data_IF_856383821904
#
_entry.id   IF_856383821904
#
_cell.length_a   1.000
_cell.length_b   1.000
_cell.length_c   1.000
_cell.angle_alpha   90.00
_cell.angle_beta   90.00
_cell.angle_gamma   90.00
#
_symmetry.space_group_name_H-M   'P 1'
#
loop_
_entity.id
_entity.type
_entity.pdbx_description
1 polymer ?
#
# COMPACT_ATOMS: atom_id res chain seq x y z
N UNK A 1 -55.53 22.46 20.76
CA UNK A 1 -54.55 22.41 21.48
C UNK A 1 -54.00 20.75 20.83
N UNK A 2 -53.39 20.43 19.67
CA UNK A 2 -52.62 19.52 18.79
C UNK A 2 -51.16 19.49 19.50
N UNK A 3 -50.46 18.97 20.41
CA UNK A 3 -49.18 18.96 20.97
C UNK A 3 -48.30 18.02 19.33
N UNK A 4 -47.43 18.71 18.70
CA UNK A 4 -46.55 17.83 17.50
C UNK A 4 -45.57 17.51 17.97
N UNK A 5 -45.23 16.21 18.59
CA UNK A 5 -44.12 15.67 19.07
C UNK A 5 -43.22 15.59 17.82
N UNK A 6 -42.27 16.15 17.99
CA UNK A 6 -40.84 16.30 16.69
C UNK A 6 -40.02 14.87 17.39
N UNK A 7 -40.71 13.99 16.76
CA UNK A 7 -38.94 12.97 17.07
C UNK A 7 -38.45 13.28 16.00
N UNK A 8 -37.04 13.61 17.47
CA UNK A 8 -35.69 13.76 16.98
C UNK A 8 -34.67 12.32 16.67
N UNK A 9 -35.01 12.35 15.21
CA UNK A 9 -34.21 11.13 14.87
C UNK A 9 -32.32 11.06 15.35
N UNK A 10 -32.15 10.00 16.21
CA UNK A 10 -30.55 9.85 16.58
C UNK A 10 -29.75 10.07 15.13
N UNK A 11 -29.26 11.47 15.13
CA UNK A 11 -27.76 11.35 14.19
C UNK A 11 -27.30 9.93 14.56
N UNK A 12 -26.97 9.00 13.71
CA UNK A 12 -26.01 8.11 13.21
C UNK A 12 -24.30 8.63 13.38
N UNK A 13 -23.82 9.06 14.42
CA UNK A 13 -22.31 9.90 14.20
C UNK A 13 -21.46 8.55 13.89
N UNK A 14 -21.44 8.48 12.22
CA UNK A 14 -20.60 7.98 11.53
C UNK A 14 -18.98 7.87 12.13
N UNK A 15 -18.72 7.40 12.91
CA UNK A 15 -16.87 7.43 13.38
C UNK A 15 -16.28 6.94 12.42
N UNK A 16 -15.49 7.33 11.70
CA UNK A 16 -15.24 7.03 9.93
C UNK A 16 -13.86 6.19 10.31
N UNK A 17 -12.92 5.51 10.05
CA UNK A 17 -12.16 4.51 10.23
C UNK A 17 -10.81 5.35 9.94
N UNK A 18 -9.64 5.10 10.75
CA UNK A 18 -8.56 5.84 11.13
C UNK A 18 -8.42 6.16 12.55
N UNK A 19 -9.03 6.37 13.29
CA UNK A 19 -9.05 7.08 14.88
C UNK A 19 -8.65 8.24 15.16
N UNK A 20 -8.40 8.75 13.57
CA UNK A 20 -8.53 10.30 13.06
C UNK A 20 -9.48 10.60 12.41
N UNK A 21 -10.19 11.39 12.76
CA UNK A 21 -11.15 12.17 11.74
C UNK A 21 -11.18 12.46 10.22
N UNK A 22 -11.89 11.72 9.72
CA UNK A 22 -11.75 11.74 7.92
C UNK A 22 -11.97 13.12 7.90
N UNK A 23 -11.16 14.11 7.11
CA UNK A 23 -11.58 15.38 6.63
C UNK A 23 -12.76 15.57 6.12
N UNK A 24 -13.98 16.88 6.48
CA UNK A 24 -14.99 17.12 6.23
C UNK A 24 -15.29 17.10 4.92
N UNK A 25 -14.17 17.24 3.94
CA UNK A 25 -14.00 17.32 2.45
C UNK A 25 -14.31 16.67 1.31
N UNK A 26 -13.68 15.44 2.24
CA UNK A 26 -14.39 13.65 1.74
C UNK A 26 -16.14 13.85 1.65
N UNK A 27 -16.58 12.92 0.38
CA UNK A 27 -18.08 13.27 0.35
C UNK A 27 -19.03 12.48 1.10
N UNK A 28 -19.77 12.54 1.25
CA UNK A 28 -20.99 12.11 1.62
C UNK A 28 -21.82 11.36 0.42
N UNK A 29 -20.83 10.40 0.20
CA UNK A 29 -21.17 9.44 -1.07
C UNK A 29 -22.53 8.19 -0.45
N UNK A 30 -23.33 7.41 -1.18
CA UNK A 30 -24.27 6.91 -0.94
C UNK A 30 -23.64 5.53 -1.09
N UNK A 31 -22.28 5.64 -1.66
CA UNK A 31 -21.40 4.64 -1.94
C UNK A 31 -21.74 3.73 -3.18
N UNK A 32 -22.41 4.04 -4.33
CA UNK A 32 -22.63 3.59 -5.58
C UNK A 32 -21.89 4.68 -6.12
N UNK A 33 -20.47 3.48 -6.77
CA UNK A 33 -19.37 3.93 -7.19
C UNK A 33 -19.55 4.24 -8.90
N UNK A 34 -21.12 3.97 -9.39
CA UNK A 34 -21.81 4.42 -11.15
C UNK A 34 -22.34 6.04 -10.80
N UNK A 35 -23.00 6.12 -9.76
CA UNK A 35 -22.89 7.54 -9.84
C UNK A 35 -22.15 8.41 -9.09
N UNK A 36 -21.20 7.95 -8.03
CA UNK A 36 -19.95 9.00 -8.12
C UNK A 36 -18.89 9.76 -8.98
N UNK A 37 -18.63 8.23 -10.03
CA UNK A 37 -17.92 8.63 -11.23
C UNK A 37 -18.86 9.21 -12.28
N UNK A 38 -19.65 9.21 -12.50
CA UNK A 38 -20.71 9.90 -12.89
C UNK A 38 -21.24 11.20 -12.45
N UNK A 39 -20.73 11.64 -11.53
CA UNK A 39 -21.28 13.01 -11.24
C UNK A 39 -19.52 13.45 -10.99
N UNK A 40 -18.59 13.33 -10.51
CA UNK A 40 -17.16 13.56 -10.88
C UNK A 40 -16.90 13.85 -11.92
N UNK A 41 -17.22 12.94 -13.03
CA UNK A 41 -16.90 13.07 -14.32
C UNK A 41 -17.51 14.55 -15.00
N UNK A 42 -19.29 14.87 -15.03
CA UNK A 42 -19.66 15.99 -15.07
C UNK A 42 -19.04 17.33 -14.59
N UNK A 43 -18.60 17.10 -13.41
CA UNK A 43 -17.23 18.13 -12.94
C UNK A 43 -15.88 18.19 -13.19
N UNK A 44 -15.84 17.63 -14.46
CA UNK A 44 -14.46 17.25 -14.66
C UNK A 44 -13.45 16.75 -13.98
N UNK A 45 -13.88 16.10 -12.88
CA UNK A 45 -12.89 15.26 -11.36
C UNK A 45 -12.96 13.89 -11.98
N UNK A 46 -12.39 13.24 -10.81
CA UNK A 46 -12.00 11.49 -10.91
C UNK A 46 -12.73 11.24 -9.56
N UNK A 47 -12.46 9.83 -9.60
CA UNK A 47 -12.66 9.25 -8.43
C UNK A 47 -11.62 9.11 -7.59
N UNK A 48 -11.21 9.41 -5.84
CA UNK A 48 -10.53 8.73 -5.43
C UNK A 48 -11.01 8.21 -4.08
N UNK A 49 -10.55 7.09 -4.33
CA UNK A 49 -10.88 5.92 -3.11
C UNK A 49 -10.29 5.62 -2.05
N UNK A 50 -10.29 6.36 -0.85
CA UNK A 50 -9.22 6.16 0.49
C UNK A 50 -9.77 4.89 1.25
N UNK A 51 -8.91 3.62 1.31
CA UNK A 51 -9.42 2.34 1.95
C UNK A 51 -8.55 2.67 3.32
N UNK A 52 -9.23 2.89 4.71
CA UNK A 52 -8.54 2.96 5.78
C UNK A 52 -9.06 1.69 6.72
N UNK A 53 -8.55 2.06 8.40
CA UNK A 53 -9.47 1.82 9.20
C UNK A 53 -8.89 2.16 10.77
N UNK A 54 -9.20 1.23 11.42
CA UNK A 54 -9.04 1.89 12.84
C UNK A 54 -7.67 1.61 13.38
N UNK A 55 -7.35 2.41 13.97
CA UNK A 55 -5.61 1.96 14.65
C UNK A 55 -4.29 1.80 13.91
N UNK A 56 -4.74 2.60 12.60
CA UNK A 56 -3.88 2.58 11.55
C UNK A 56 -2.56 4.02 11.60
N UNK A 57 -1.93 3.80 11.83
CA UNK A 57 -0.42 4.67 11.96
C UNK A 57 -0.70 5.85 10.85
N UNK A 58 -0.17 4.63 9.69
CA UNK A 58 0.09 5.26 8.24
C UNK A 58 -1.52 5.63 7.77
N UNK A 59 -2.81 5.76 8.51
CA UNK A 59 -3.54 6.45 7.96
C UNK A 59 -3.61 7.88 8.84
N UNK A 60 -3.32 7.73 10.02
CA UNK A 60 -3.16 8.83 10.73
C UNK A 60 -2.37 10.06 10.22
N UNK A 61 -0.99 9.41 9.82
CA UNK A 61 -0.25 10.49 9.12
C UNK A 61 -0.40 10.84 7.93
N UNK A 62 -1.24 9.88 7.00
CA UNK A 62 -1.64 10.75 5.80
C UNK A 62 -2.71 11.92 5.92
N UNK A 63 -3.66 11.20 6.84
CA UNK A 63 -4.97 12.60 7.26
C UNK A 63 -4.30 13.93 8.08
N UNK A 64 -3.55 13.82 8.95
CA UNK A 64 -2.89 15.05 9.49
C UNK A 64 -1.53 15.39 8.87
N UNK A 65 -1.07 14.77 8.12
CA UNK A 65 0.38 15.51 7.96
C UNK A 65 0.17 15.49 5.98
N UNK A 66 -0.35 15.37 5.47
CA UNK A 66 -0.74 15.14 3.91
C UNK A 66 -2.20 16.60 3.52
N UNK A 67 -2.90 15.55 4.32
CA UNK A 67 -4.33 16.55 4.02
C UNK A 67 -4.57 17.28 4.95
N UNK A 68 -3.87 17.96 5.80
CA UNK A 68 -3.68 19.04 7.15
C UNK A 68 -3.17 20.12 5.73
N UNK A 69 -2.52 19.89 5.09
CA UNK A 69 -1.65 21.13 3.69
C UNK A 69 -2.69 21.40 2.61
N UNK A 70 -2.67 22.99 2.53
CA UNK A 70 -3.78 23.72 1.73
C UNK A 70 -3.43 23.05 0.16
N UNK A 71 -1.98 23.03 -0.06
CA UNK A 71 -1.68 22.94 -1.23
C UNK A 71 -2.10 21.46 -2.04
N UNK A 72 -2.06 20.45 -0.59
CA UNK A 72 -2.90 19.17 -1.34
C UNK A 72 -4.18 19.20 -1.38
N UNK A 73 -4.70 19.81 -0.58
CA UNK A 73 -6.42 19.45 -0.10
C UNK A 73 -6.97 20.37 -1.46
N UNK A 74 -6.33 21.03 -1.39
CA UNK A 74 -6.82 22.11 -2.67
C UNK A 74 -6.42 21.53 -4.41
N UNK A 75 -5.50 20.84 -4.44
CA UNK A 75 -5.61 20.04 -5.70
C UNK A 75 -6.34 18.68 -5.29
N UNK A 76 -6.30 18.32 -4.84
CA UNK A 76 -7.18 16.83 -4.48
C UNK A 76 -8.86 17.67 -4.65
N UNK A 77 -9.11 18.38 -4.07
CA UNK A 77 -10.75 18.71 -4.38
C UNK A 77 -10.93 19.44 -5.84
N UNK A 78 -9.75 20.02 -6.24
CA UNK A 78 -10.32 20.65 -7.75
C UNK A 78 -10.01 19.26 -8.45
N UNK A 79 -9.42 18.38 -8.46
CA UNK A 79 -9.30 17.13 -9.38
C UNK A 79 -10.41 16.16 -9.01
N UNK A 80 -10.40 15.41 -8.05
CA UNK A 80 -10.69 14.42 -7.33
C UNK A 80 -12.25 14.55 -6.85
N UNK A 81 -12.99 13.25 -6.39
CA UNK A 81 -14.15 13.41 -5.40
C UNK A 81 -13.66 12.32 -4.32
N UNK A 82 -13.47 12.79 -3.47
CA UNK A 82 -12.51 11.68 -2.60
C UNK A 82 -13.92 11.10 -1.54
N UNK A 83 -13.66 9.48 -1.91
CA UNK A 83 -14.80 8.44 -0.88
C UNK A 83 -14.14 7.94 0.35
N UNK A 84 -14.28 7.99 1.45
CA UNK A 84 -14.01 6.98 2.53
C UNK A 84 -14.61 5.23 2.49
N UNK A 85 -13.57 4.78 2.69
CA UNK A 85 -14.05 2.86 2.93
C UNK A 85 -13.25 2.61 3.87
N UNK A 86 -13.73 1.69 4.80
CA UNK A 86 -13.44 0.81 5.92
C UNK A 86 -12.93 -0.73 5.30
N UNK A 87 -11.69 -0.86 5.48
CA UNK A 87 -11.89 -2.54 5.24
C UNK A 87 -12.44 -3.54 5.90
N UNK A 88 -12.57 -3.44 6.96
CA UNK A 88 -13.39 -4.04 8.02
C UNK A 88 -15.02 -3.83 7.38
N UNK A 89 -15.23 -2.63 7.28
CA UNK A 89 -16.81 -1.87 7.38
C UNK A 89 -17.86 -3.27 6.24
N UNK A 90 -18.87 -2.82 7.24
CA UNK A 90 -20.16 -3.68 6.73
C UNK A 90 -21.17 -2.48 5.69
N UNK A 91 -20.84 -0.96 5.73
CA UNK A 91 -21.67 -0.41 4.99
C UNK A 91 -21.92 -1.45 2.86
N UNK A 92 -23.30 -1.36 2.38
CA UNK A 92 -23.17 -1.79 1.17
C UNK A 92 -22.74 -0.78 0.11
N UNK A 93 -21.83 -1.37 -0.82
CA UNK A 93 -21.08 -0.80 -1.87
C UNK A 93 -21.29 -0.96 -3.25
N UNK A 94 -22.09 -0.51 -4.17
CA UNK A 94 -22.44 -0.70 -5.00
C UNK A 94 -21.02 -0.51 -6.46
N UNK A 95 -20.36 -1.36 -7.05
CA UNK A 95 -19.42 -0.95 -7.60
C UNK A 95 -19.66 -0.39 -9.10
N UNK A 96 -18.46 -0.69 -9.69
CA UNK A 96 -19.13 0.35 -11.58
C UNK A 96 -19.38 -0.57 -12.37
N UNK A 97 -19.61 -1.90 -12.12
CA UNK A 97 -20.12 -2.80 -12.73
C UNK A 97 -21.44 -3.27 -12.31
N UNK A 98 -21.55 -2.72 -11.37
CA UNK A 98 -23.53 -3.03 -10.44
C UNK A 98 -23.30 -3.72 -9.62
N UNK A 99 -22.04 -4.82 -9.12
CA UNK A 99 -22.19 -5.76 -8.04
C UNK A 99 -22.26 -4.57 -6.92
N UNK A 100 -23.33 -5.03 -6.08
CA UNK A 100 -23.22 -4.78 -4.15
C UNK A 100 -22.91 -5.74 -3.27
N UNK A 101 -21.67 -5.27 -2.94
CA UNK A 101 -21.23 -6.21 -1.40
C UNK A 101 -20.66 -4.97 -0.33
N UNK A 102 -20.14 -5.69 0.48
CA UNK A 102 -19.69 -4.93 1.54
C UNK A 102 -18.70 -4.13 1.16
N UNK A 103 -17.96 -3.24 2.10
CA UNK A 103 -16.85 -2.27 2.05
C UNK A 103 -15.32 -3.63 2.16
N UNK A 104 -15.41 -4.34 3.63
CA UNK A 104 -14.73 -5.54 3.34
C UNK A 104 -14.60 -6.23 2.71
N UNK A 105 -15.25 -6.66 1.68
CA UNK A 105 -15.73 -7.64 0.54
C UNK A 105 -15.38 -7.17 -0.60
N UNK A 106 -15.32 -5.90 -0.68
CA UNK A 106 -14.83 -4.93 -2.00
C UNK A 106 -13.25 -4.22 -1.89
N UNK A 107 -12.77 -4.32 -0.66
CA UNK A 107 -11.17 -4.12 0.05
C UNK A 107 -10.45 -5.58 -0.60
N UNK A 108 -11.22 -6.80 -0.27
CA UNK A 108 -10.90 -7.96 -0.24
C UNK A 108 -10.23 -8.16 -1.69
N UNK A 109 -11.38 -8.10 -2.48
CA UNK A 109 -11.65 -8.32 -3.80
C UNK A 109 -10.48 -7.50 -4.56
N UNK A 110 -10.30 -6.29 -4.68
CA UNK A 110 -9.35 -5.54 -4.62
C UNK A 110 -8.18 -5.76 -4.29
N UNK A 111 -7.97 -6.63 -3.36
CA UNK A 111 -6.85 -7.43 -2.80
C UNK A 111 -5.74 -5.68 -2.01
N UNK A 112 -6.68 -4.97 -1.13
CA UNK A 112 -6.18 -4.36 -0.13
C UNK A 112 -5.80 -4.76 0.98
N UNK A 113 -4.31 -4.88 0.84
CA UNK A 113 -3.26 -5.38 1.53
C UNK A 113 -2.67 -4.47 3.03
N UNK A 114 -2.78 -3.23 2.77
CA UNK A 114 -2.25 -2.64 3.19
C UNK A 114 -2.95 -0.98 3.70
N UNK A 115 -3.30 -0.44 4.67
CA UNK A 115 -3.71 0.78 5.38
C UNK A 115 -2.61 2.61 5.33
N UNK A 116 -2.73 3.16 4.68
CA UNK A 116 -3.80 3.56 3.47
C UNK A 116 -3.47 3.11 2.28
N UNK A 117 -4.66 2.74 1.87
CA UNK A 117 -4.48 2.26 0.24
C UNK A 117 -5.47 3.44 -0.42
N UNK A 118 -4.88 4.12 -1.35
CA UNK A 118 -5.64 5.08 -1.92
C UNK A 118 -6.19 4.24 -3.73
N UNK A 119 -7.30 4.70 -4.27
CA UNK A 119 -7.25 3.94 -5.46
C UNK A 119 -8.16 4.87 -5.99
N UNK A 120 -7.67 4.92 -7.27
CA UNK A 120 -8.27 6.15 -8.30
C UNK A 120 -8.89 5.66 -9.57
N UNK A 121 -10.15 6.03 -9.77
CA UNK A 121 -11.33 5.67 -11.06
C UNK A 121 -10.94 7.18 -11.44
N UNK A 122 -10.85 7.00 -13.04
CA UNK A 122 -10.75 7.43 -13.91
C UNK A 122 -11.98 7.47 -14.58
N UNK A 123 -12.66 8.98 -15.05
CA UNK A 123 -14.13 9.37 -15.44
C UNK A 123 -14.57 8.41 -16.14
N UNK A 124 -14.02 6.76 -16.74
CA UNK A 124 -14.70 6.00 -17.25
C UNK A 124 -15.29 4.64 -16.37
N UNK A 125 -14.74 4.96 -14.97
CA UNK A 125 -15.18 4.43 -13.49
C UNK A 125 -13.67 3.00 -13.76
N UNK A 126 -12.99 2.95 -14.60
CA UNK A 126 -11.70 2.59 -14.48
C UNK A 126 -10.81 2.84 -13.76
N UNK A 127 -9.86 1.29 -13.00
CA UNK A 127 -8.88 2.05 -11.94
C UNK A 127 -7.83 2.00 -12.52
N UNK A 128 -7.14 3.47 -12.48
CA UNK A 128 -6.37 4.23 -13.41
C UNK A 128 -5.08 4.20 -12.77
N UNK A 129 -5.02 4.42 -11.39
CA UNK A 129 -3.63 4.14 -10.25
C UNK A 129 -4.34 3.59 -8.66
N UNK A 130 -3.79 2.96 -8.43
CA UNK A 130 -3.47 2.76 -6.96
C UNK A 130 -1.89 3.33 -5.94
N UNK A 131 -1.98 3.44 -4.95
CA UNK A 131 -1.17 3.83 -3.81
C UNK A 131 -1.32 3.12 -2.72
N UNK A 132 -0.05 2.53 -2.47
CA UNK A 132 -0.19 1.48 -1.39
C UNK A 132 0.61 2.08 -0.27
N UNK A 133 -0.02 2.20 0.94
CA UNK A 133 0.60 2.87 2.21
C UNK A 133 0.73 3.96 2.22
N UNK A 134 1.68 5.25 3.22
CA UNK A 134 1.39 6.46 2.82
C UNK A 134 3.05 6.53 2.33
N UNK A 135 2.34 7.88 1.77
CA UNK A 135 3.56 8.78 0.65
C UNK A 135 3.47 10.08 1.60
N UNK A 136 4.89 10.38 1.55
CA UNK A 136 5.56 11.76 2.03
C UNK A 136 4.85 12.57 1.31
N UNK A 137 4.41 14.10 2.25
CA UNK A 137 3.35 15.29 0.85
C UNK A 137 4.25 15.44 0.03
N UNK A 138 5.28 15.35 -0.64
CA UNK A 138 6.16 15.67 -1.99
C UNK A 138 5.89 14.40 -2.60
N UNK A 139 6.00 13.36 -2.78
CA UNK A 139 5.31 12.29 -3.28
C UNK A 139 4.57 12.02 -3.51
N UNK A 140 3.44 12.38 -3.11
CA UNK A 140 1.84 12.23 -2.95
C UNK A 140 1.26 13.13 -3.56
N UNK A 141 2.29 14.33 -3.58
CA UNK A 141 1.08 15.29 -4.68
C UNK A 141 1.94 15.50 -5.76
N UNK A 142 3.52 14.54 -6.05
CA UNK A 142 3.25 14.05 -7.65
C UNK A 142 2.27 12.76 -7.96
N UNK A 143 2.56 12.37 -7.02
CA UNK A 143 1.73 11.14 -7.50
C UNK A 143 0.03 11.49 -7.84
N UNK A 144 -0.64 12.98 -7.41
CA UNK A 144 -1.76 13.50 -8.05
C UNK A 144 -1.65 13.69 -9.01
N UNK A 145 -0.65 14.80 -9.33
CA UNK A 145 -0.20 14.76 -10.42
C UNK A 145 0.03 14.40 -11.95
N UNK A 146 0.35 13.12 -11.51
CA UNK A 146 0.82 11.77 -12.36
C UNK A 146 -0.95 11.56 -13.07
N UNK A 147 -1.97 10.84 -11.76
CA UNK A 147 -2.93 10.83 -11.70
C UNK A 147 -4.26 11.78 -12.97
N UNK A 148 -3.58 13.35 -12.44
CA UNK A 148 -4.44 14.42 -13.01
C UNK A 148 -4.19 14.44 -14.30
N UNK A 149 -2.48 14.05 -14.72
CA UNK A 149 -2.56 14.47 -16.60
C UNK A 149 -3.12 12.87 -16.91
N UNK A 150 -3.07 11.79 -16.50
CA UNK A 150 -3.20 10.82 -17.18
C UNK A 150 -2.06 9.61 -16.85
N UNK A 151 -2.24 8.34 -16.26
CA UNK A 151 -1.10 7.90 -16.53
C UNK A 151 -0.69 7.13 -17.47
N UNK A 152 0.47 7.74 -18.16
CA UNK A 152 1.76 7.10 -19.48
C UNK A 152 1.61 5.88 -19.28
N UNK A 153 1.02 4.52 -20.04
CA UNK A 153 1.85 3.62 -19.97
C UNK A 153 3.69 3.29 -20.64
N UNK A 154 4.06 4.07 -20.57
CA UNK A 154 5.29 4.26 -21.00
C UNK A 154 6.55 5.01 -20.39
N UNK A 155 5.29 5.42 -19.31
CA UNK A 155 5.98 6.45 -18.00
C UNK A 155 5.09 5.59 -16.71
N UNK A 156 5.09 4.49 -16.26
CA UNK A 156 4.87 4.05 -14.87
C UNK A 156 5.02 5.25 -13.85
N UNK A 157 4.21 5.06 -12.98
CA UNK A 157 4.06 5.82 -11.71
C UNK A 157 5.30 5.73 -10.69
N UNK A 158 6.51 4.58 -10.82
CA UNK A 158 7.62 4.53 -10.18
C UNK A 158 8.62 5.22 -10.84
N UNK A 159 8.81 5.21 -12.06
CA UNK A 159 9.50 6.24 -12.64
C UNK A 159 9.32 7.70 -13.02
N UNK A 160 8.32 8.08 -13.33
CA UNK A 160 7.46 9.56 -12.75
C UNK A 160 7.84 9.69 -11.62
N UNK A 161 8.14 9.44 -10.18
CA UNK A 161 8.49 10.07 -9.04
C UNK A 161 9.71 10.13 -9.07
N UNK A 162 10.63 8.94 -9.49
CA UNK A 162 12.39 9.44 -9.68
C UNK A 162 13.20 10.31 -10.00
N UNK A 163 11.66 10.87 -11.12
CA UNK A 163 12.13 12.36 -11.62
C UNK A 163 11.41 13.60 -11.40
N UNK A 164 10.32 13.01 -11.06
CA UNK A 164 9.58 14.47 -10.40
C UNK A 164 9.59 14.93 -8.79
N UNK A 165 10.35 14.03 -8.13
CA UNK A 165 11.22 14.05 -6.37
C UNK A 165 12.44 14.24 -6.61
N UNK A 166 12.67 15.13 -5.99
CA UNK A 166 13.91 15.23 -5.25
C UNK A 166 13.66 14.87 -3.69
N UNK A 167 14.54 13.71 -3.12
CA UNK A 167 14.83 12.94 -2.04
C UNK A 167 15.98 13.34 -1.63
N UNK A 168 16.52 13.54 -0.71
CA UNK A 168 17.99 13.57 -0.06
C UNK A 168 17.85 12.10 0.06
N UNK A 169 18.41 11.09 -0.84
CA UNK A 169 18.76 9.81 -0.99
C UNK A 169 20.36 9.52 -1.13
N UNK A 170 20.79 8.12 -1.12
CA UNK A 170 22.28 7.67 -1.63
C UNK A 170 22.00 7.68 -2.56
N UNK A 171 23.24 7.98 -3.61
CA UNK A 171 23.46 7.81 -4.94
C UNK A 171 24.25 6.15 -4.84
N UNK A 172 24.19 5.32 -4.16
CA UNK A 172 24.70 3.99 -3.99
C UNK A 172 23.86 3.24 -3.38
N UNK A 173 23.64 2.03 -3.65
CA UNK A 173 22.94 0.86 -3.45
C UNK A 173 23.54 0.47 -1.49
N UNK A 174 22.77 0.58 -0.55
CA UNK A 174 22.94 0.02 0.57
C UNK A 174 23.49 -1.70 0.66
N UNK A 175 24.60 -1.80 1.24
CA UNK A 175 25.46 -3.36 0.98
C UNK A 175 24.94 -4.19 2.57
N UNK A 176 24.60 -5.47 2.20
CA UNK A 176 24.78 -5.97 3.11
C UNK A 176 24.91 -7.25 3.15
N UNK A 177 25.30 -8.25 3.93
CA UNK A 177 26.34 -9.56 4.11
C UNK A 177 24.98 -10.35 4.03
N UNK A 178 23.86 -10.60 4.22
CA UNK A 178 22.91 -11.27 3.98
C UNK A 178 22.36 -11.46 1.94
N UNK A 179 22.58 -10.34 1.67
CA UNK A 179 22.17 -10.29 -0.10
C UNK A 179 22.66 -12.03 -0.71
N UNK A 180 22.11 -12.52 -1.31
CA UNK A 180 22.59 -13.58 -2.62
C UNK A 180 23.27 -12.58 -3.03
N UNK A 181 24.14 -13.48 -3.88
CA UNK A 181 25.26 -13.06 -5.54
C UNK A 181 24.36 -13.98 -6.12
N UNK A 182 25.08 -13.00 -7.68
CA UNK A 182 24.84 -13.81 -8.50
C UNK A 182 25.31 -15.21 -8.97
N UNK A 183 25.45 -16.13 -9.44
CA UNK A 183 24.00 -15.70 -10.56
C UNK A 183 22.50 -16.12 -9.93
N UNK A 184 21.30 -15.06 -10.09
CA UNK A 184 19.97 -15.07 -9.24
C UNK A 184 19.31 -16.18 -9.90
N UNK A 185 18.91 -17.16 -8.69
CA UNK A 185 18.42 -18.86 -9.70
C UNK A 185 17.49 -18.39 -8.55
N UNK A 186 16.24 -18.13 -8.81
CA UNK A 186 14.65 -18.18 -8.24
C UNK A 186 13.76 -19.55 -8.02
N UNK A 187 14.17 -19.77 -9.17
CA UNK A 187 13.55 -21.64 -9.87
C UNK A 187 13.46 -22.63 -8.86
N UNK A 188 13.87 -22.64 -7.64
CA UNK A 188 14.32 -23.86 -6.67
C UNK A 188 12.55 -23.52 -5.98
N UNK A 189 12.66 -25.32 -5.85
CA UNK A 189 11.24 -25.41 -5.22
C UNK A 189 11.37 -25.48 -3.73
N UNK A 190 12.44 -26.12 -3.33
CA UNK A 190 12.54 -26.14 -1.68
C UNK A 190 13.90 -25.52 -1.32
N UNK A 191 13.79 -25.44 0.31
CA UNK A 191 14.77 -24.91 1.09
C UNK A 191 14.00 -23.61 1.88
N UNK A 192 14.68 -22.66 2.29
CA UNK A 192 14.28 -20.99 2.36
C UNK A 192 13.25 -20.55 1.68
N UNK A 193 12.21 -19.97 2.17
CA UNK A 193 11.85 -18.98 0.85
C UNK A 193 12.60 -18.02 0.61
N UNK A 194 12.48 -17.49 -0.60
CA UNK A 194 13.12 -16.32 -1.63
C UNK A 194 12.39 -14.98 -1.31
N UNK A 195 13.37 -14.17 -0.45
CA UNK A 195 12.80 -12.44 -0.73
C UNK A 195 13.78 -11.74 -1.50
N UNK A 196 12.93 -11.37 -2.78
CA UNK A 196 13.30 -10.57 -3.49
C UNK A 196 12.80 -8.72 -3.38
N UNK A 197 14.13 -8.40 -3.20
CA UNK A 197 13.72 -7.11 -2.76
C UNK A 197 14.10 -6.44 -3.67
N UNK A 198 13.30 -5.67 -4.16
CA UNK A 198 13.43 -4.44 -5.73
C UNK A 198 13.79 -2.60 -4.86
N UNK A 199 14.69 -2.49 -5.35
CA UNK A 199 15.17 -1.09 -5.10
C UNK A 199 15.93 -0.44 -6.04
N UNK A 200 15.90 1.00 -5.64
CA UNK A 200 16.85 1.55 -6.82
C UNK A 200 18.04 3.04 -6.21
N UNK A 201 18.24 3.13 -6.98
CA UNK A 201 19.50 4.52 -6.13
C UNK A 201 18.41 5.68 -6.50
N UNK A 202 19.08 6.37 -4.84
CA UNK A 202 17.97 7.83 -5.11
C UNK A 202 16.71 7.28 -3.85
N UNK A 203 16.62 6.56 -3.72
CA UNK A 203 15.56 5.81 -2.79
C UNK A 203 15.79 6.12 -1.25
N UNK A 204 15.17 6.84 -0.77
CA UNK A 204 15.15 7.58 0.59
C UNK A 204 14.33 6.68 1.69
N UNK A 205 13.13 5.89 1.04
CA UNK A 205 12.30 5.11 2.53
C UNK A 205 13.48 3.46 2.13
N UNK A 206 14.52 3.32 0.68
CA UNK A 206 14.99 2.11 0.94
C UNK A 206 16.16 2.28 1.72
N UNK A 207 16.87 3.66 1.49
CA UNK A 207 18.08 3.89 2.57
C UNK A 207 17.67 3.81 4.00
N UNK A 208 15.94 4.38 4.49
CA UNK A 208 16.20 3.87 5.95
C UNK A 208 15.04 2.57 6.34
N UNK A 209 14.64 1.76 5.42
CA UNK A 209 14.72 0.40 5.77
C UNK A 209 16.15 -0.23 5.75
N UNK A 210 16.70 0.04 5.50
CA UNK A 210 18.33 -0.20 5.64
C UNK A 210 18.91 0.17 6.92
N UNK A 211 18.81 1.36 7.04
CA UNK A 211 19.23 1.52 8.24
C UNK A 211 18.69 1.83 9.62
N UNK A 212 17.61 1.34 9.54
CA UNK A 212 16.40 1.39 10.77
C UNK A 212 15.54 -0.04 10.45
N UNK A 213 15.53 -0.54 9.47
CA UNK A 213 14.56 -1.78 9.79
C UNK A 213 15.82 -3.04 9.50
N UNK A 214 16.64 -3.10 8.91
CA UNK A 214 17.40 -4.15 8.74
C UNK A 214 17.80 -4.61 10.07
N UNK A 215 18.83 -3.17 10.71
CA UNK A 215 19.32 -3.44 11.61
C UNK A 215 18.88 -3.86 12.82
N UNK A 216 17.98 -4.37 13.13
CA UNK A 216 17.21 -4.35 14.37
C UNK A 216 17.30 -5.76 14.46
N UNK A 217 17.95 -6.62 15.79
CA UNK A 217 17.98 -7.83 15.76
C UNK A 217 16.88 -9.09 15.53
N UNK A 218 15.47 -8.59 15.84
CA UNK A 218 14.32 -9.38 15.63
C UNK A 218 14.36 -9.61 13.86
N UNK A 219 14.81 -8.19 13.17
CA UNK A 219 14.52 -8.31 11.39
C UNK A 219 16.14 -9.20 11.20
N UNK A 220 17.22 -9.23 11.51
CA UNK A 220 18.17 -10.00 11.30
C UNK A 220 17.73 -11.56 11.69
N UNK A 221 17.08 -11.77 12.54
CA UNK A 221 16.30 -13.48 12.99
C UNK A 221 15.84 -14.14 12.04
N UNK A 222 14.90 -13.32 11.04
CA UNK A 222 14.01 -13.66 9.98
C UNK A 222 14.94 -13.30 8.86
N UNK A 223 15.60 -12.65 8.57
CA UNK A 223 16.05 -12.27 7.48
C UNK A 223 17.11 -13.97 7.02
N UNK A 224 17.37 -14.25 8.12
CA UNK A 224 18.08 -15.40 8.05
C UNK A 224 17.53 -16.69 8.12
N UNK A 225 16.28 -16.55 8.14
CA UNK A 225 15.14 -17.59 7.52
C UNK A 225 15.18 -16.98 6.00
N UNK A 226 15.34 -16.56 5.02
CA UNK A 226 15.16 -16.63 3.86
C UNK A 226 16.79 -16.53 3.07
N UNK A 227 16.06 -16.86 1.69
CA UNK A 227 17.35 -16.27 0.75
C UNK A 227 16.67 -15.06 0.64
N UNK A 228 17.77 -13.98 0.55
CA UNK A 228 17.31 -12.54 0.12
C UNK A 228 17.82 -12.15 -0.83
N UNK A 229 17.22 -11.78 -2.25
CA UNK A 229 17.91 -11.57 -3.42
C UNK A 229 17.47 -10.00 -3.61
N UNK A 230 18.90 -9.08 -3.77
CA UNK A 230 18.15 -7.71 -4.03
C UNK A 230 18.46 -7.48 -5.73
N UNK A 231 17.22 -6.93 -6.49
CA UNK A 231 17.37 -6.45 -8.08
C UNK A 231 16.95 -5.32 -7.94
N UNK A 232 17.95 -4.73 -9.04
CA UNK A 232 17.79 -2.83 -9.00
C UNK A 232 16.76 -2.46 -10.35
N UNK A 233 15.95 -1.73 -10.14
CA UNK A 233 15.29 -1.15 -11.28
C UNK A 233 16.49 -0.23 -12.11
N UNK A 234 16.39 -0.70 -13.56
CA UNK A 234 17.29 -0.18 -14.23
C UNK A 234 18.96 -0.83 -14.24
N UNK A 235 18.90 -1.39 -13.45
CA UNK A 235 20.39 -2.35 -13.97
C UNK A 235 20.36 -3.45 -14.64
N UNK A 236 21.27 -3.76 -15.27
CA UNK A 236 21.77 -5.02 -16.47
C UNK A 236 21.95 -6.41 -15.36
N UNK A 237 21.03 -6.61 -14.37
CA UNK A 237 21.03 -7.81 -13.98
C UNK A 237 20.19 -8.76 -14.41
N UNK A 238 20.73 -10.46 -14.73
CA UNK A 238 20.29 -11.60 -15.10
C UNK A 238 19.25 -12.01 -14.14
N UNK A 239 17.94 -12.40 -13.86
CA UNK A 239 17.59 -13.49 -13.19
C UNK A 239 17.06 -14.85 -13.94
N UNK A 240 17.02 -15.61 -13.34
CA UNK A 240 16.35 -16.73 -13.72
C UNK A 240 14.53 -17.01 -12.55
N UNK A 241 13.67 -16.83 -12.80
CA UNK A 241 12.21 -16.41 -12.63
C UNK A 241 12.01 -17.86 -11.65
N UNK A 242 10.98 -17.75 -11.03
CA UNK A 242 10.90 -19.12 -10.15
C UNK A 242 9.63 -20.03 -11.66
N UNK A 243 9.49 -19.70 -12.59
CA UNK A 243 9.44 -20.36 -13.68
C UNK A 243 10.34 -20.99 -14.65
N UNK A 244 11.33 -20.71 -14.28
CA UNK A 244 12.59 -21.30 -15.11
C UNK A 244 13.09 -20.18 -16.14
N UNK A 245 12.51 -19.21 -16.11
CA UNK A 245 13.06 -18.30 -17.87
C UNK A 245 13.90 -17.42 -16.99
N UNK A 246 14.74 -17.25 -18.31
CA UNK A 246 15.76 -16.45 -17.84
C UNK A 246 15.74 -15.03 -18.50
N UNK A 247 15.60 -13.85 -17.65
CA UNK A 247 15.31 -12.38 -18.33
C UNK A 247 15.94 -11.52 -17.51
N UNK A 248 16.26 -10.15 -18.21
CA UNK A 248 16.76 -9.38 -17.37
C UNK A 248 15.83 -9.09 -16.36
N UNK A 249 16.27 -8.65 -15.09
CA UNK A 249 15.57 -8.20 -13.51
C UNK A 249 14.32 -7.10 -13.82
N UNK A 250 15.01 -6.13 -14.61
CA UNK A 250 14.37 -5.07 -15.01
C UNK A 250 12.75 -5.35 -15.99
N UNK A 251 12.95 -6.04 -16.89
CA UNK A 251 11.72 -7.05 -17.99
C UNK A 251 10.91 -7.57 -16.58
N UNK A 252 11.41 -8.52 -15.49
CA UNK A 252 11.30 -9.40 -14.37
C UNK A 252 10.27 -8.58 -13.76
N UNK A 253 10.39 -7.44 -13.37
CA UNK A 253 9.62 -6.49 -12.48
C UNK A 253 8.75 -5.61 -13.36
N UNK A 254 8.50 -4.98 -14.54
CA UNK A 254 7.51 -4.93 -15.05
C UNK A 254 6.19 -6.25 -15.28
N UNK A 255 7.09 -7.36 -15.75
CA UNK A 255 6.09 -8.41 -15.75
C UNK A 255 5.39 -8.51 -14.32
N UNK A 256 5.82 -8.62 -12.93
CA UNK A 256 5.21 -8.60 -12.01
C UNK A 256 4.36 -7.15 -11.79
N UNK A 257 4.48 -6.50 -12.16
CA UNK A 257 3.52 -5.03 -12.08
C UNK A 257 4.64 -4.09 -10.81
N UNK A 258 5.86 -3.91 -10.61
CA UNK A 258 6.62 -3.19 -9.59
C UNK A 258 6.36 -1.84 -10.14
N UNK A 259 5.80 -1.23 -9.41
CA UNK A 259 5.25 0.20 -9.52
C UNK A 259 5.80 0.95 -8.44
N UNK A 260 6.81 0.25 -7.12
CA UNK A 260 6.99 1.21 -5.98
C UNK A 260 8.37 0.64 -5.39
N UNK A 261 9.63 1.35 -4.67
CA UNK A 261 10.31 0.91 -4.58
C UNK A 261 10.84 1.48 -2.83
N UNK A 262 10.71 1.01 -1.83
CA UNK A 262 11.47 -0.63 -1.73
C UNK A 262 10.09 -1.14 -1.85
N UNK A 263 10.55 -2.68 -2.66
CA UNK A 263 9.09 -3.79 -2.75
C UNK A 263 9.94 -4.92 -2.24
N UNK A 264 9.00 -5.59 -1.79
CA UNK A 264 9.63 -6.93 -1.33
C UNK A 264 8.88 -8.20 -1.91
N UNK A 265 8.98 -9.09 -2.87
CA UNK A 265 8.23 -10.00 -3.32
C UNK A 265 8.70 -11.54 -2.60
N UNK A 266 7.76 -12.01 -2.01
CA UNK A 266 7.92 -13.54 -1.46
C UNK A 266 7.55 -14.36 -2.47
N UNK A 267 8.73 -15.76 -2.43
CA UNK A 267 8.70 -16.69 -2.93
C UNK A 267 8.31 -17.86 -2.06
N UNK A 268 7.64 -19.03 -1.87
CA UNK A 268 7.60 -20.60 -1.02
C UNK A 268 7.41 -21.11 -2.03
N UNK A 269 8.10 -22.29 -2.25
CA UNK A 269 8.07 -23.58 -3.04
C UNK A 269 7.72 -23.12 -4.43
N UNK A 270 8.20 -22.11 -4.68
CA UNK A 270 8.28 -21.07 -6.29
C UNK A 270 7.31 -20.55 -6.59
N UNK A 271 5.84 -19.96 -5.93
CA UNK A 271 5.03 -19.30 -5.86
C UNK A 271 4.82 -18.12 -4.88
N UNK A 272 4.51 -16.71 -5.75
CA UNK A 272 4.15 -15.74 -5.04
C UNK A 272 3.36 -16.31 -3.90
N UNK A 273 3.82 -15.64 -2.55
CA UNK A 273 2.65 -16.02 -1.29
C UNK A 273 2.71 -14.79 -0.52
N UNK A 274 3.55 -13.76 -0.59
CA UNK A 274 3.23 -12.00 -0.03
C UNK A 274 3.89 -11.29 -0.77
N UNK A 275 3.44 -9.75 -0.81
CA UNK A 275 4.16 -9.02 -1.47
C UNK A 275 4.19 -7.60 -0.66
N UNK A 276 5.01 -6.99 -0.47
CA UNK A 276 5.50 -5.41 0.30
C UNK A 276 5.36 -4.98 -1.17
N UNK A 277 4.58 -3.60 -1.29
CA UNK A 277 4.76 -2.78 -2.54
C UNK A 277 3.91 -1.08 -2.06
N UNK A 278 4.59 -1.56 -0.64
CA UNK A 278 4.96 0.01 0.32
C UNK A 278 5.43 0.36 1.55
N UNK A 279 5.67 1.51 1.80
CA UNK A 279 6.43 1.93 2.91
C UNK A 279 6.06 1.48 4.29
N UNK A 280 6.79 0.63 4.66
CA UNK A 280 7.11 0.24 5.93
C UNK A 280 7.66 0.42 6.90
N UNK A 281 7.49 0.57 8.48
CA UNK A 281 7.84 0.72 9.37
C UNK A 281 8.54 -0.41 10.04
N UNK A 282 9.81 -0.28 11.30
CA UNK A 282 10.49 -1.49 11.39
C UNK A 282 9.43 -3.04 11.67
N UNK A 283 8.14 -2.30 12.47
CA UNK A 283 7.25 -3.46 13.00
C UNK A 283 6.77 -3.82 11.79
N UNK A 284 6.01 -3.11 10.97
CA UNK A 284 5.34 -3.78 9.78
C UNK A 284 6.54 -4.74 8.96
N UNK A 285 7.49 -4.50 9.30
CA UNK A 285 8.35 -4.87 7.55
C UNK A 285 8.99 -6.19 8.47
N UNK A 286 9.32 -6.40 9.64
CA UNK A 286 9.28 -7.53 10.43
C UNK A 286 8.28 -8.35 10.53
N UNK A 287 6.96 -7.89 10.83
CA UNK A 287 6.00 -8.68 10.74
C UNK A 287 5.30 -9.12 9.63
N UNK A 288 5.38 -8.89 8.81
CA UNK A 288 5.72 -8.87 7.03
C UNK A 288 6.53 -10.68 6.77
N UNK A 289 7.80 -10.31 6.98
CA UNK A 289 8.69 -11.48 6.80
C UNK A 289 8.62 -12.59 7.82
N UNK A 290 7.79 -12.22 9.06
CA UNK A 290 7.61 -12.96 9.92
C UNK A 290 6.24 -14.15 9.49
N UNK A 291 5.77 -13.20 8.90
CA UNK A 291 4.07 -13.89 8.00
C UNK A 291 4.67 -14.48 7.10
N UNK A 292 5.52 -14.54 6.22
CA UNK A 292 5.83 -15.36 5.23
C UNK A 292 7.01 -16.44 6.06
N UNK A 293 7.71 -16.07 6.99
CA UNK A 293 8.73 -17.49 7.65
C UNK A 293 8.07 -18.75 7.85
N UNK A 294 7.18 -17.99 9.18
CA UNK A 294 5.49 -18.97 9.72
C UNK A 294 4.85 -19.73 9.44
N UNK A 295 4.88 -19.21 7.58
CA UNK A 295 4.11 -19.36 6.45
C UNK A 295 2.64 -19.58 6.93
N UNK A 296 2.23 -18.33 7.71
CA UNK A 296 1.19 -17.88 8.52
C UNK A 296 -0.12 -17.62 7.45
N UNK A 297 0.53 -16.88 6.35
CA UNK A 297 -0.84 -16.95 5.35
C UNK A 297 -1.49 -18.29 4.90
N UNK A 298 -1.02 -19.84 5.08
CA UNK A 298 -1.55 -20.60 4.72
C UNK A 298 -2.97 -21.14 5.53
N UNK A 299 -3.09 -20.25 6.98
CA UNK A 299 -4.10 -20.56 7.68
C UNK A 299 -4.79 -19.11 8.05
N UNK A 300 -4.16 -17.71 7.86
CA UNK A 300 -4.48 -16.34 7.53
C UNK A 300 -4.16 -15.77 6.71
N UNK A 301 -4.86 -15.97 5.54
CA UNK A 301 -4.53 -14.83 4.28
C UNK A 301 -4.75 -13.92 4.37
N UNK A 302 -5.67 -13.35 5.75
CA UNK A 302 -5.67 -11.85 5.23
C UNK A 302 -4.47 -10.80 6.18
N UNK A 303 -3.31 -10.43 5.57
CA UNK A 303 -1.98 -10.17 6.37
C UNK A 303 -2.53 -9.05 7.37
N UNK A 304 -3.72 -8.14 8.03
CA UNK A 304 -3.93 -7.36 8.52
C UNK A 304 -4.13 -7.89 9.93
N UNK A 305 -4.98 -9.20 9.76
CA UNK A 305 -5.41 -9.22 10.92
C UNK A 305 -4.44 -10.63 11.49
N UNK A 306 -3.16 -10.88 11.02
CA UNK A 306 -1.87 -11.53 11.19
C UNK A 306 -1.06 -10.43 11.96
N UNK A 307 -1.31 -9.76 11.08
CA UNK A 307 -0.33 -8.24 11.89
C UNK A 307 -1.11 -7.94 13.06
N UNK A 308 -2.29 -7.17 13.52
CA UNK A 308 -3.04 -7.24 14.60
C UNK A 308 -3.22 -8.37 16.11
N UNK A 309 -3.34 -9.77 15.15
CA UNK A 309 -3.07 -10.47 16.68
C UNK A 309 -1.59 -10.79 16.86
N UNK A 310 -1.17 -10.72 16.23
CA UNK A 310 0.93 -9.95 16.42
C UNK A 310 1.27 -9.63 17.40
N UNK A 311 0.45 -8.01 17.22
CA UNK A 311 0.64 -7.09 17.86
C UNK A 311 -0.72 -6.71 19.32
N UNK A 312 -1.12 -8.04 19.49
CA UNK A 312 -2.22 -8.30 20.35
C UNK A 312 -1.19 -9.40 21.48
N UNK A 313 -0.23 -10.17 20.73
CA UNK A 313 -0.01 -11.17 21.88
C UNK A 313 1.05 -10.51 21.99
N UNK A 314 2.20 -9.43 21.69
CA UNK A 314 3.34 -8.72 22.25
C UNK A 314 2.72 -7.85 23.20
N UNK A 315 1.68 -7.27 23.07
CA UNK A 315 1.02 -6.38 24.12
C UNK A 315 0.53 -7.46 25.18
N UNK A 316 0.20 -8.43 24.86
CA UNK A 316 -0.05 -9.39 26.07
C UNK A 316 1.08 -10.29 26.98
N UNK A 317 2.45 -9.99 26.38
CA UNK A 317 3.50 -10.37 26.73
C UNK A 317 4.16 -9.04 27.69
N UNK A 318 3.39 -7.77 28.01
CA UNK A 318 4.31 -6.66 28.36
C UNK A 318 5.13 -6.05 27.32
N UNK A 319 5.28 -6.62 25.93
CA UNK A 319 6.44 -5.80 25.26
C UNK A 319 5.63 -4.62 24.57
N UNK A 320 6.57 -4.00 24.54
CA UNK A 320 6.38 -2.23 24.00
C UNK A 320 5.91 -2.64 22.07
N UNK A 321 5.16 -2.37 21.83
CA UNK A 321 4.70 -2.47 20.22
C UNK A 321 4.50 -0.91 19.63
N UNK A 322 5.99 -0.36 19.25
CA UNK A 322 6.01 0.92 18.73
C UNK A 322 5.72 0.55 17.03
N UNK A 323 4.56 1.42 16.36
CA UNK A 323 3.78 0.54 15.39
C UNK A 323 4.33 2.03 14.15
N UNK A 324 5.02 3.19 14.79
CA UNK A 324 5.30 4.30 13.88
C UNK A 324 7.16 4.74 13.65
N UNK A 325 7.81 4.34 15.07
CA UNK A 325 8.92 4.55 15.03
C UNK A 325 9.83 3.20 14.75
#
# INVERSE_FOLDING_TARGET
LMAALLAVSPAWSQVPPGGADIPSWFSQSFLDFREDVAEAARDGRQVMIYFGQDGCPYCKELLTTNFSRPEIVDKTRAHFEAVALDIWGDRPVTWVDGTVQSEKALAKRLKVQFTPTIVFLDREGRVSQRLNGYYPPHRFSAALDYVIKGPDPAQPLAAYLERAVREQASADLNAEPFFAKPPYRLDRKGGKPIAVLWETRYCAPCDEMHREGFVRPQMKALLARFEVVRLTLGERSEVVTPAGETMPAEEWARRQGIAYTPSVVFFDGGREVFRIEAYLRPFHLATSFAYVADRAYRKEPEFQRFLQGRADELRARGENVELWK
#
